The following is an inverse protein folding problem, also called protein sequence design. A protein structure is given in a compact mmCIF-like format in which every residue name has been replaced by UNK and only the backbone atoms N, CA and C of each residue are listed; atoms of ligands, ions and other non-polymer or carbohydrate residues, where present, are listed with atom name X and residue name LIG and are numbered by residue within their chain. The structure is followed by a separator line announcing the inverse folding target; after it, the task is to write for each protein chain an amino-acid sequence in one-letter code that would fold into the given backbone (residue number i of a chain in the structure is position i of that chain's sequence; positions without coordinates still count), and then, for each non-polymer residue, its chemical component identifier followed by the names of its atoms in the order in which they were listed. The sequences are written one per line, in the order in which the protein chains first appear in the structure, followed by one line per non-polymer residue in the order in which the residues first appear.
data_IF_408481695516
#
_entry.id   IF_408481695516
#
_cell.length_a   1.000
_cell.length_b   1.000
_cell.length_c   1.000
_cell.angle_alpha   90.00
_cell.angle_beta   90.00
_cell.angle_gamma   90.00
#
_symmetry.space_group_name_H-M   'P 1'
#
loop_
_entity.id
_entity.type
_entity.pdbx_description
1 polymer ?
#
# COMPACT_ATOMS: atom_id res chain seq x y z
N UNK A 1 -18.04 10.72 10.47
CA UNK A 1 -18.44 10.20 11.92
C UNK A 1 -18.66 8.25 11.12
N UNK A 2 -17.33 8.04 12.00
CA UNK A 2 -17.17 6.56 12.32
C UNK A 2 -15.72 6.33 12.95
N UNK A 3 -15.59 7.57 13.70
CA UNK A 3 -13.95 7.11 14.68
C UNK A 3 -14.34 5.95 15.60
N UNK A 4 -13.13 5.22 15.22
CA UNK A 4 -12.63 4.30 15.86
C UNK A 4 -12.39 4.75 17.25
N UNK A 5 -13.59 3.98 18.10
CA UNK A 5 -13.20 4.52 19.44
C UNK A 5 -12.41 3.66 19.88
N UNK A 6 -10.87 4.53 20.51
CA UNK A 6 -10.19 4.05 21.26
C UNK A 6 -10.22 2.55 22.24
N UNK A 7 -9.80 2.01 22.57
CA UNK A 7 -9.58 1.07 23.53
C UNK A 7 -9.31 1.37 25.31
N UNK A 8 -9.78 2.84 25.46
CA UNK A 8 -9.26 3.62 26.38
C UNK A 8 -9.75 3.00 27.53
N UNK A 9 -10.83 1.56 27.71
CA UNK A 9 -10.69 1.00 29.25
C UNK A 9 -9.60 -0.33 29.29
N UNK A 10 -9.09 0.05 30.35
CA UNK A 10 -7.79 -1.42 30.76
C UNK A 10 -8.54 -2.10 30.94
N UNK A 11 -9.33 -2.17 31.59
CA UNK A 11 -10.43 -4.04 31.58
C UNK A 11 -10.24 -4.91 30.00
N UNK A 12 -10.88 -3.37 29.14
CA UNK A 12 -11.19 -4.19 27.96
C UNK A 12 -9.92 -4.52 27.32
N UNK A 13 -8.98 -3.45 27.61
CA UNK A 13 -7.56 -3.88 26.67
C UNK A 13 -6.88 -5.23 26.72
N UNK A 14 -7.15 -5.86 28.67
CA UNK A 14 -6.72 -7.14 29.31
C UNK A 14 -7.13 -7.85 28.72
N UNK A 15 -8.84 -7.85 28.49
CA UNK A 15 -9.39 -8.66 28.19
C UNK A 15 -9.32 -9.21 26.23
N UNK A 16 -9.25 -7.85 25.63
CA UNK A 16 -8.51 -8.27 24.42
C UNK A 16 -7.33 -9.15 24.09
N UNK A 17 -6.28 -8.73 25.17
CA UNK A 17 -4.98 -9.54 24.94
C UNK A 17 -5.27 -10.92 25.66
N UNK A 18 -6.09 -11.09 27.07
CA UNK A 18 -6.37 -12.43 26.83
C UNK A 18 -7.23 -13.35 26.23
N UNK A 19 -8.37 -12.69 25.22
CA UNK A 19 -8.98 -13.46 24.45
C UNK A 19 -7.81 -13.43 22.90
N UNK A 20 -6.58 -12.62 22.83
CA UNK A 20 -6.02 -13.03 21.81
C UNK A 20 -5.24 -14.34 22.14
N UNK A 21 -4.79 -14.17 23.28
CA UNK A 21 -3.95 -15.12 24.15
C UNK A 21 -4.31 -16.65 23.90
N UNK A 22 -5.86 -16.75 24.11
CA UNK A 22 -6.88 -17.82 24.22
C UNK A 22 -6.65 -18.17 22.85
N UNK A 23 -7.14 -17.37 21.82
CA UNK A 23 -7.58 -18.19 20.43
C UNK A 23 -6.16 -18.59 19.70
N UNK A 24 -4.59 -18.11 20.08
CA UNK A 24 -3.43 -18.33 19.71
C UNK A 24 -3.06 -19.59 20.49
N UNK A 25 -3.98 -20.19 21.78
CA UNK A 25 -3.29 -21.26 22.12
C UNK A 25 -3.42 -22.61 21.21
N UNK A 26 -2.76 -23.74 21.53
CA UNK A 26 -2.52 -24.63 20.03
C UNK A 26 -4.27 -25.65 20.77
N UNK A 27 -5.04 -25.13 22.07
CA UNK A 27 -5.93 -26.22 22.47
C UNK A 27 -7.44 -25.03 22.28
N UNK A 28 -7.31 -23.68 21.66
CA UNK A 28 -8.14 -23.03 21.38
C UNK A 28 -9.46 -23.69 20.33
N UNK A 29 -9.06 -24.53 19.58
CA UNK A 29 -10.24 -25.00 18.40
C UNK A 29 -9.43 -23.91 17.37
N UNK A 30 -9.57 -23.06 17.26
CA UNK A 30 -8.43 -22.16 16.47
C UNK A 30 -7.25 -22.74 15.80
N UNK A 31 -7.23 -23.86 14.81
CA UNK A 31 -6.29 -24.48 14.14
C UNK A 31 -6.04 -23.52 13.18
N UNK A 32 -4.32 -23.18 13.44
CA UNK A 32 -3.32 -22.45 12.80
C UNK A 32 -3.39 -23.39 11.32
N UNK A 33 -3.59 -22.44 10.39
CA UNK A 33 -3.90 -22.70 8.70
C UNK A 33 -2.11 -23.33 8.32
N UNK A 34 -1.87 -24.82 8.36
CA UNK A 34 -1.04 -25.93 8.83
C UNK A 34 -0.65 -26.80 7.75
N UNK A 35 -1.43 -26.37 6.51
CA UNK A 35 -1.12 -26.90 4.98
C UNK A 35 -2.41 -26.19 4.12
N UNK A 36 -2.00 -26.19 2.72
CA UNK A 36 -2.77 -26.11 1.90
C UNK A 36 -4.00 -27.63 1.76
N UNK A 37 -4.75 -27.83 0.69
CA UNK A 37 -5.67 -28.84 0.38
C UNK A 37 -5.12 -30.31 -0.10
N UNK A 38 -5.74 -31.16 0.31
CA UNK A 38 -5.16 -33.08 -0.04
C UNK A 38 -4.24 -32.46 -1.75
N UNK A 39 -5.58 -31.50 -2.35
CA UNK A 39 -4.81 -31.33 -3.81
C UNK A 39 -3.91 -30.44 -4.51
N UNK A 40 -3.72 -30.33 -3.33
CA UNK A 40 -2.25 -28.92 -4.13
C UNK A 40 -1.37 -29.53 -4.88
N UNK A 41 -0.59 -30.52 -4.51
CA UNK A 41 0.13 -31.38 -4.71
C UNK A 41 0.12 -31.81 -6.40
N UNK A 42 -1.14 -32.06 -6.60
CA UNK A 42 -1.94 -32.85 -7.73
C UNK A 42 -2.14 -31.69 -8.61
N UNK A 43 -2.48 -31.34 -8.58
CA UNK A 43 -2.81 -29.57 -9.13
C UNK A 43 -1.52 -29.01 -9.39
N UNK A 44 -0.32 -28.85 -8.64
CA UNK A 44 0.83 -28.63 -9.07
C UNK A 44 2.02 -29.25 -10.09
N UNK A 45 1.41 -30.64 -9.75
CA UNK A 45 2.37 -31.73 -10.88
C UNK A 45 1.24 -31.90 -12.33
N UNK A 46 0.19 -31.58 -12.12
CA UNK A 46 -0.61 -31.06 -13.39
C UNK A 46 -0.57 -30.33 -14.45
N UNK A 47 -0.09 -29.25 -13.45
CA UNK A 47 0.04 -27.78 -14.44
C UNK A 47 1.81 -27.84 -14.75
N UNK A 48 2.54 -28.56 -13.91
CA UNK A 48 4.04 -28.63 -14.59
C UNK A 48 4.38 -30.22 -15.21
N UNK A 49 3.21 -30.36 -15.53
CA UNK A 49 3.17 -31.53 -16.58
C UNK A 49 2.26 -30.97 -18.12
N UNK A 50 1.94 -29.83 -18.07
CA UNK A 50 1.46 -29.13 -18.97
C UNK A 50 0.02 -29.11 -19.66
N UNK A 51 -0.90 -30.05 -18.65
CA UNK A 51 -2.01 -30.20 -18.64
C UNK A 51 -2.84 -29.16 -18.19
N UNK A 52 -3.98 -29.11 -18.90
CA UNK A 52 -5.07 -27.74 -18.99
C UNK A 52 -6.17 -28.01 -17.90
N UNK A 53 -6.08 -26.90 -16.98
CA UNK A 53 -7.17 -27.42 -16.16
C UNK A 53 -8.42 -27.21 -15.98
N UNK A 54 -9.33 -28.03 -15.58
CA UNK A 54 -10.51 -27.42 -16.04
C UNK A 54 -11.11 -26.83 -14.64
N UNK A 55 -11.58 -25.21 -14.89
CA UNK A 55 -11.64 -24.44 -13.75
C UNK A 55 -13.47 -24.61 -13.26
N UNK A 56 -13.84 -25.68 -13.31
CA UNK A 56 -14.94 -25.68 -13.03
C UNK A 56 -14.85 -27.08 -12.15
N UNK A 57 -13.69 -27.96 -12.17
CA UNK A 57 -13.30 -28.91 -11.22
C UNK A 57 -13.22 -28.80 -9.85
N UNK A 58 -13.57 -29.52 -8.93
CA UNK A 58 -13.66 -30.07 -7.42
C UNK A 58 -12.46 -29.52 -6.91
N UNK A 59 -11.17 -29.90 -7.68
CA UNK A 59 -10.13 -30.07 -6.77
C UNK A 59 -9.53 -28.81 -7.08
N UNK A 60 -9.33 -27.64 -8.47
CA UNK A 60 -9.08 -25.97 -8.79
C UNK A 60 -9.56 -25.53 -7.73
N UNK A 61 -11.39 -25.88 -7.53
CA UNK A 61 -11.91 -24.94 -6.72
C UNK A 61 -11.04 -24.85 -5.22
N UNK A 62 -11.46 -26.06 -4.75
CA UNK A 62 -11.12 -26.59 -3.25
C UNK A 62 -9.24 -25.60 -3.07
N UNK A 63 -8.43 -25.89 -4.31
CA UNK A 63 -7.19 -25.13 -3.99
C UNK A 63 -7.21 -23.59 -4.08
N UNK A 64 -8.60 -23.05 -4.84
CA UNK A 64 -8.48 -21.57 -4.67
C UNK A 64 -9.13 -21.21 -3.25
N UNK A 65 -10.02 -22.33 -3.03
CA UNK A 65 -10.70 -21.31 -1.07
C UNK A 65 -9.42 -21.60 -0.24
N UNK A 66 -8.52 -22.83 -0.22
CA UNK A 66 -7.36 -23.56 0.56
C UNK A 66 -6.04 -22.06 0.82
N UNK A 67 -5.90 -21.00 -0.94
CA UNK A 67 -5.52 -19.94 -0.99
C UNK A 67 -5.69 -19.06 -0.41
N UNK A 68 -7.62 -18.55 -0.59
CA UNK A 68 -7.97 -17.64 0.19
C UNK A 68 -7.86 -17.64 1.92
N UNK A 69 -8.26 -19.08 2.70
CA UNK A 69 -8.15 -19.24 3.51
C UNK A 69 -6.56 -18.80 4.19
N UNK A 70 -5.56 -18.78 3.02
CA UNK A 70 -4.20 -18.67 3.37
C UNK A 70 -3.68 -17.27 3.82
N UNK A 71 -4.84 -16.47 2.68
CA UNK A 71 -4.52 -15.09 3.10
C UNK A 71 -5.33 -14.39 4.20
N UNK A 72 -6.32 -15.07 4.60
CA UNK A 72 -7.04 -14.40 5.88
C UNK A 72 -6.14 -14.93 6.76
N UNK A 73 -5.43 -15.99 7.00
CA UNK A 73 -4.27 -16.09 7.95
C UNK A 73 -3.65 -15.50 7.72
N UNK A 74 -2.71 -15.12 6.82
CA UNK A 74 -1.23 -13.98 6.27
C UNK A 74 -2.45 -12.62 7.15
N UNK A 75 -3.72 -12.09 6.60
CA UNK A 75 -3.75 -10.74 7.00
C UNK A 75 -4.58 -10.79 8.42
N UNK A 76 -4.34 -11.80 9.67
CA UNK A 76 -4.85 -12.06 10.73
C UNK A 76 -3.22 -11.88 11.15
N UNK A 77 -2.45 -12.89 11.26
CA UNK A 77 -1.22 -12.70 11.36
C UNK A 77 0.02 -11.86 11.15
N UNK A 78 -0.42 -10.98 10.49
CA UNK A 78 -0.38 -9.38 9.89
C UNK A 78 -1.10 -8.65 11.03
N UNK A 79 -2.01 -8.40 11.54
CA UNK A 79 -2.47 -7.76 11.91
C UNK A 79 -2.01 -7.49 13.85
N UNK A 80 -1.98 -9.52 14.18
CA UNK A 80 -0.99 -9.45 15.12
C UNK A 80 0.15 -8.61 15.33
N UNK A 81 1.07 -8.80 14.16
CA UNK A 81 2.70 -8.22 14.63
C UNK A 81 2.48 -6.93 14.06
N UNK A 82 1.21 -6.14 13.39
CA UNK A 82 1.71 -4.47 13.22
C UNK A 82 0.95 -3.74 14.20
N UNK A 83 -0.15 -4.78 15.54
CA UNK A 83 -1.05 -3.87 15.72
C UNK A 83 -2.42 -2.82 14.76
N UNK A 84 -2.52 -3.30 13.64
CA UNK A 84 -3.56 -2.88 13.04
C UNK A 84 -4.12 -3.99 11.98
N UNK A 85 -5.28 -3.78 12.11
CA UNK A 85 -6.28 -3.83 11.23
C UNK A 85 -5.94 -4.39 9.66
N UNK A 86 -5.20 -5.44 9.52
CA UNK A 86 -4.73 -5.81 8.17
C UNK A 86 -5.92 -6.69 7.26
N UNK A 87 -6.23 -6.42 6.20
CA UNK A 87 -7.56 -6.59 5.28
C UNK A 87 -6.79 -7.25 4.00
N UNK A 88 -7.44 -8.41 3.63
CA UNK A 88 -7.24 -9.07 2.08
C UNK A 88 -8.27 -8.06 1.18
N UNK A 89 -7.52 -7.43 0.12
CA UNK A 89 -8.38 -6.64 -0.75
C UNK A 89 -9.03 -7.34 -1.87
N UNK A 90 -10.48 -7.20 -1.58
CA UNK A 90 -11.41 -7.67 -2.16
C UNK A 90 -11.89 -6.45 -3.42
N UNK A 91 -12.30 -6.32 -4.31
CA UNK A 91 -12.68 -5.48 -5.27
C UNK A 91 -14.67 -6.07 -4.80
N UNK A 92 -15.13 -4.67 -5.33
CA UNK A 92 -16.50 -4.47 -4.71
C UNK A 92 -17.60 -5.15 -4.96
N UNK A 93 -17.49 -6.10 -5.94
CA UNK A 93 -18.29 -7.41 -7.08
C UNK A 93 -17.73 -8.78 -6.02
N UNK A 94 -17.09 -9.38 -5.65
CA UNK A 94 -16.21 -10.25 -4.93
C UNK A 94 -16.92 -10.19 -3.64
N UNK A 95 -16.93 -8.88 -3.19
CA UNK A 95 -17.04 -8.66 -1.37
C UNK A 95 -19.01 -8.94 -1.33
N UNK A 96 -19.75 -9.06 -2.21
CA UNK A 96 -20.70 -8.95 -2.25
C UNK A 96 -21.81 -11.15 -2.91
N UNK A 97 -20.52 -10.88 -3.52
CA UNK A 97 -20.36 -12.44 -3.84
C UNK A 97 -19.02 -13.33 -3.57
N UNK A 98 -18.86 -14.30 -2.69
CA UNK A 98 -17.38 -14.87 -2.78
C UNK A 98 -17.25 -15.62 -3.44
N UNK A 99 -18.39 -16.45 -3.96
CA UNK A 99 -18.40 -17.17 -4.96
C UNK A 99 -17.88 -17.12 -6.55
N UNK A 100 -18.21 -16.25 -6.58
CA UNK A 100 -17.59 -15.13 -8.10
C UNK A 100 -15.89 -14.75 -7.96
N UNK A 101 -15.27 -14.85 -6.68
CA UNK A 101 -13.77 -14.55 -6.75
C UNK A 101 -13.08 -16.00 -6.80
N UNK A 102 -13.85 -17.07 -6.19
CA UNK A 102 -13.51 -18.86 -6.26
C UNK A 102 -13.58 -18.68 -7.96
N UNK A 103 -14.41 -18.45 -8.59
CA UNK A 103 -14.40 -18.67 -9.98
C UNK A 103 -13.64 -17.94 -10.68
N UNK A 104 -13.61 -16.76 -10.69
CA UNK A 104 -12.14 -15.58 -11.47
C UNK A 104 -11.28 -16.22 -10.75
N UNK A 105 -10.95 -16.69 -9.69
CA UNK A 105 -8.91 -16.89 -9.30
C UNK A 105 -9.16 -18.57 -10.41
N UNK A 106 -10.07 -19.31 -9.66
CA UNK A 106 -9.88 -20.56 -11.34
C UNK A 106 -9.79 -20.54 -12.19
N UNK A 107 -10.42 -19.23 -12.85
CA UNK A 107 -10.13 -19.00 -14.42
C UNK A 107 -8.66 -18.41 -14.00
N UNK A 108 -8.25 -17.22 -13.67
CA UNK A 108 -6.50 -17.41 -13.18
C UNK A 108 -5.65 -18.68 -13.18
N UNK A 109 -6.24 -19.34 -12.47
CA UNK A 109 -4.94 -20.28 -12.54
C UNK A 109 -4.91 -21.57 -13.39
N UNK A 110 -6.80 -21.36 -14.31
CA UNK A 110 -6.85 -22.21 -15.46
C UNK A 110 -6.06 -21.66 -16.74
N UNK A 111 -5.78 -20.70 -17.18
CA UNK A 111 -5.09 -19.83 -18.06
C UNK A 111 -3.89 -19.07 -17.71
N UNK A 112 -3.47 -18.73 -16.28
CA UNK A 112 -1.98 -18.25 -16.27
C UNK A 112 -1.38 -18.91 -15.31
N UNK A 113 -1.41 -20.78 -14.65
CA UNK A 113 -1.15 -21.31 -13.77
C UNK A 113 -0.78 -20.04 -12.46
N UNK A 114 -1.54 -19.43 -12.26
CA UNK A 114 -1.61 -18.75 -11.28
C UNK A 114 -2.43 -18.20 -10.16
N UNK A 115 -1.71 -17.75 -9.19
CA UNK A 115 -3.08 -17.31 -7.68
C UNK A 115 -2.14 -16.15 -7.59
N UNK A 116 -3.23 -15.00 -7.24
CA UNK A 116 -2.96 -13.25 -6.97
C UNK A 116 -3.75 -12.94 -6.03
N UNK A 117 -3.27 -12.46 -4.61
CA UNK A 117 -4.16 -11.54 -3.95
C UNK A 117 -2.93 -10.22 -3.46
N UNK A 118 -3.94 -9.25 -2.83
CA UNK A 118 -3.21 -8.17 -1.83
C UNK A 118 -3.89 -8.34 -0.83
N UNK A 119 -2.58 -7.65 0.55
CA UNK A 119 -3.15 -7.64 1.78
C UNK A 119 -2.88 -5.92 1.94
N UNK A 120 -3.68 -5.39 2.55
CA UNK A 120 -4.42 -3.90 2.33
C UNK A 120 -3.56 -3.82 4.14
N UNK A 121 -2.55 -3.16 4.52
CA UNK A 121 -2.29 -2.48 5.66
C UNK A 121 -2.36 -0.96 6.45
N UNK A 122 -3.09 -0.87 7.14
CA UNK A 122 -3.53 0.68 7.32
C UNK A 122 -2.01 1.44 7.27
N UNK A 123 -1.85 2.80 6.84
CA UNK A 123 -0.92 3.58 6.90
C UNK A 123 0.37 3.34 5.83
N UNK A 124 0.45 1.96 5.50
CA UNK A 124 1.78 1.46 4.97
C UNK A 124 1.56 1.94 3.06
N UNK A 125 2.46 2.44 2.66
CA UNK A 125 2.89 2.86 1.83
C UNK A 125 1.91 2.30 0.42
N UNK A 126 1.35 1.15 0.30
CA UNK A 126 1.26 0.54 -0.61
C UNK A 126 0.29 -0.72 -0.16
N UNK A 127 -0.26 -1.31 -0.54
CA UNK A 127 -0.82 -3.01 -0.25
C UNK A 127 0.40 -3.56 -1.04
N UNK A 128 0.61 -4.97 0.02
CA UNK A 128 1.59 -6.52 -0.33
C UNK A 128 0.93 -6.92 -1.27
N UNK A 129 1.00 -6.72 -2.50
CA UNK A 129 0.65 -7.83 -3.81
C UNK A 129 1.61 -8.66 -3.68
N UNK A 130 1.09 -10.47 -3.07
CA UNK A 130 1.56 -11.68 -3.29
C UNK A 130 0.74 -12.76 -4.73
N UNK A 131 1.60 -13.67 -5.42
CA UNK A 131 1.57 -14.03 -6.34
C UNK A 131 2.13 -15.44 -6.49
N UNK A 132 1.65 -16.69 -6.26
CA UNK A 132 2.39 -17.63 -6.85
C UNK A 132 1.74 -18.52 -8.06
N UNK A 133 3.27 -18.73 -8.79
CA UNK A 133 3.69 -19.01 -10.08
C UNK A 133 3.64 -20.66 -10.06
N UNK A 134 2.74 -21.65 -9.93
CA UNK A 134 2.70 -23.05 -10.45
C UNK A 134 4.01 -23.60 -11.33
N UNK A 135 4.03 -22.97 -12.88
CA UNK A 135 4.61 -23.27 -13.43
C UNK A 135 6.02 -23.30 -12.97
N UNK A 136 6.59 -21.70 -12.55
CA UNK A 136 8.15 -21.60 -12.28
C UNK A 136 8.25 -22.13 -10.76
N UNK A 137 7.08 -22.51 -10.13
CA UNK A 137 7.39 -22.80 -8.55
C UNK A 137 7.84 -21.69 -7.45
N UNK A 138 7.30 -20.63 -8.46
CA UNK A 138 8.07 -19.40 -7.51
C UNK A 138 6.89 -18.47 -6.52
N UNK A 139 7.08 -17.85 -5.87
CA UNK A 139 5.86 -16.97 -5.25
C UNK A 139 6.86 -15.27 -4.81
N UNK A 140 5.83 -14.44 -5.82
CA UNK A 140 6.92 -13.21 -6.28
C UNK A 140 5.91 -12.09 -5.17
N UNK A 141 6.24 -11.66 -4.31
CA UNK A 141 5.79 -10.65 -3.04
C UNK A 141 6.39 -9.20 -3.26
N UNK A 142 5.55 -8.22 -3.45
CA UNK A 142 5.85 -6.96 -4.17
C UNK A 142 5.14 -6.09 -3.50
N UNK A 143 5.84 -4.66 -3.50
CA UNK A 143 4.79 -2.99 -2.95
C UNK A 143 5.56 -2.26 -4.09
N UNK A 144 3.91 -1.66 -4.79
CA UNK A 144 4.07 -0.70 -5.55
C UNK A 144 3.56 0.56 -5.26
N UNK A 145 4.31 1.33 -5.18
CA UNK A 145 4.17 2.93 -5.02
C UNK A 145 4.01 3.50 -6.20
N UNK A 146 3.73 4.39 -6.48
CA UNK A 146 3.01 5.73 -6.89
C UNK A 146 4.39 6.46 -7.09
N UNK A 147 5.08 6.66 -8.61
CA UNK A 147 6.42 7.73 -8.28
C UNK A 147 5.59 9.25 -7.52
N UNK A 148 6.98 9.98 -6.99
CA UNK A 148 6.89 11.50 -6.70
C UNK A 148 6.99 12.19 -8.33
N UNK A 149 5.70 12.46 -8.32
CA UNK A 149 5.39 14.05 -9.21
C UNK A 149 6.05 15.76 -8.85
N UNK A 150 6.62 15.46 -8.24
CA UNK A 150 7.57 16.77 -7.78
C UNK A 150 9.06 16.42 -8.34
N UNK A 151 9.37 15.47 -9.14
CA UNK A 151 10.37 15.46 -9.53
C UNK A 151 10.68 15.49 -11.08
N UNK A 152 11.86 15.89 -11.93
CA UNK A 152 11.89 16.37 -12.97
C UNK A 152 12.50 15.55 -13.71
N UNK A 153 13.54 14.35 -13.11
CA UNK A 153 14.31 13.69 -13.57
C UNK A 153 13.88 12.19 -13.00
N UNK A 154 14.03 10.97 -13.95
CA UNK A 154 13.66 9.42 -13.57
C UNK A 154 15.02 9.18 -12.44
N UNK A 155 16.17 9.48 -12.31
CA UNK A 155 16.89 9.29 -11.27
C UNK A 155 16.58 9.85 -9.97
N UNK A 156 16.10 10.95 -10.12
CA UNK A 156 15.39 11.29 -9.19
C UNK A 156 14.47 10.83 -8.24
N UNK A 157 13.37 9.88 -8.97
CA UNK A 157 12.44 9.61 -8.48
C UNK A 157 12.84 7.65 -8.31
N UNK A 158 13.88 7.39 -9.08
CA UNK A 158 14.16 6.30 -8.62
C UNK A 158 15.09 6.16 -6.99
N UNK A 159 16.03 7.47 -6.80
CA UNK A 159 16.86 7.79 -5.55
C UNK A 159 15.81 8.04 -4.91
N UNK A 160 14.58 8.63 -4.69
CA UNK A 160 13.49 8.73 -3.77
C UNK A 160 13.14 7.51 -3.19
N UNK A 161 12.69 6.26 -4.05
CA UNK A 161 12.54 5.01 -3.33
C UNK A 161 14.24 4.71 -2.85
N UNK A 162 14.94 4.52 -3.06
CA UNK A 162 16.00 3.37 -2.78
C UNK A 162 16.75 4.34 -1.52
N UNK A 163 16.74 5.41 -1.20
CA UNK A 163 16.81 6.03 -0.11
C UNK A 163 16.01 5.61 1.07
N UNK A 164 15.04 4.98 0.91
CA UNK A 164 14.23 4.21 1.79
C UNK A 164 14.39 2.62 2.26
N UNK A 165 15.39 2.11 1.35
CA UNK A 165 15.78 1.05 0.98
C UNK A 165 17.35 0.86 1.73
N UNK A 166 17.49 2.14 2.46
CA UNK A 166 19.35 2.03 2.87
C UNK A 166 19.42 1.15 4.35
N UNK A 167 20.27 0.32 4.20
CA UNK A 167 20.44 -0.92 4.98
C UNK A 167 19.51 -2.03 5.00
N UNK A 168 18.81 -2.20 4.11
CA UNK A 168 18.36 -3.60 3.85
C UNK A 168 19.48 -4.54 3.04
N UNK A 169 19.86 -5.44 3.58
CA UNK A 169 20.60 -6.24 3.21
C UNK A 169 20.03 -7.39 2.42
N UNK A 170 19.79 -7.27 1.36
CA UNK A 170 18.77 -8.25 0.69
C UNK A 170 19.18 -7.42 -1.12
N UNK A 171 20.19 -8.63 -1.45
CA UNK A 171 20.99 -8.67 -2.73
C UNK A 171 19.54 -9.19 -3.42
N UNK A 172 18.70 -10.18 -3.07
CA UNK A 172 17.34 -10.50 -3.99
C UNK A 172 16.54 -9.73 -4.35
N UNK A 173 16.73 -8.31 -3.75
CA UNK A 173 15.41 -7.82 -3.65
C UNK A 173 15.76 -7.09 -4.97
N UNK A 174 14.41 -6.71 -5.90
CA UNK A 174 14.65 -6.64 -7.52
C UNK A 174 13.45 -4.90 -7.43
N UNK A 175 14.46 -3.90 -8.04
CA UNK A 175 13.62 -2.65 -7.72
C UNK A 175 13.19 -2.59 -9.27
N UNK A 176 12.12 -2.58 -9.62
CA UNK A 176 11.58 -2.21 -11.18
C UNK A 176 10.91 -1.33 -11.02
N UNK A 177 11.04 -0.45 -12.34
CA UNK A 177 10.59 0.98 -12.57
C UNK A 177 9.70 0.98 -14.15
N UNK A 178 8.15 1.35 -14.00
CA UNK A 178 6.90 1.00 -15.07
C UNK A 178 6.89 2.64 -14.96
N UNK A 179 7.28 2.23 -16.92
CA UNK A 179 7.19 3.71 -17.48
C UNK A 179 5.40 3.86 -18.06
N UNK A 180 5.53 5.63 -18.37
CA UNK A 180 4.40 5.82 -19.32
C UNK A 180 4.63 5.31 -20.65
N UNK A 181 3.08 5.10 -21.44
CA UNK A 181 3.29 5.15 -22.87
C UNK A 181 3.31 3.37 -22.79
N UNK A 182 4.28 3.37 -23.95
CA UNK A 182 4.64 2.24 -24.65
C UNK A 182 6.48 1.77 -24.52
N UNK A 183 6.51 2.55 -23.06
CA UNK A 183 8.21 1.96 -22.90
C UNK A 183 8.50 1.07 -21.80
N UNK A 184 8.71 -0.46 -22.43
CA UNK A 184 9.15 -1.38 -21.51
C UNK A 184 9.67 -1.35 -20.14
N UNK A 185 8.68 -1.60 -19.24
CA UNK A 185 9.38 -1.72 -17.86
C UNK A 185 10.91 -2.25 -17.50
N UNK A 186 11.78 -1.36 -16.85
CA UNK A 186 12.58 -2.19 -16.44
C UNK A 186 12.97 -2.81 -14.97
N UNK A 187 14.04 -3.34 -14.63
CA UNK A 187 14.55 -4.01 -13.82
C UNK A 187 16.16 -4.18 -13.57
N UNK A 188 16.13 -4.21 -12.06
CA UNK A 188 17.27 -4.34 -11.07
C UNK A 188 17.34 -4.90 -9.94
N UNK A 189 18.61 -5.49 -9.64
CA UNK A 189 18.58 -5.63 -8.13
C UNK A 189 19.08 -4.43 -7.52
N UNK A 190 18.35 -4.23 -6.39
CA UNK A 190 18.57 -3.31 -4.89
C UNK A 190 19.95 -2.78 -5.05
N UNK A 191 21.06 -3.93 -4.86
CA UNK A 191 22.44 -2.99 -5.05
C UNK A 191 23.06 -2.43 -6.20
N UNK A 192 22.81 -2.65 -7.12
CA UNK A 192 22.63 -2.38 -8.61
C UNK A 192 22.15 -0.84 -8.74
N UNK A 193 21.11 -0.82 -8.69
CA UNK A 193 20.19 0.52 -8.46
C UNK A 193 20.62 1.26 -7.20
N UNK A 194 21.35 1.00 -6.35
CA UNK A 194 22.29 1.79 -5.29
C UNK A 194 23.35 2.32 -5.47
N UNK A 195 23.61 1.32 -5.98
CA UNK A 195 25.46 2.01 -6.81
C UNK A 195 25.22 3.02 -8.08
N UNK A 196 24.43 2.56 -8.67
CA UNK A 196 24.15 3.25 -10.27
C UNK A 196 22.89 3.65 -10.76
N UNK A 197 21.58 4.40 -10.14
CA UNK A 197 20.37 4.45 -10.36
C UNK A 197 20.10 4.76 -11.96
N UNK A 198 20.79 5.08 -12.88
CA UNK A 198 20.98 4.97 -14.44
C UNK A 198 20.31 3.65 -14.86
N UNK A 199 20.66 2.44 -14.12
CA UNK A 199 20.80 1.11 -14.46
C UNK A 199 19.17 0.89 -15.33
N UNK A 200 18.51 0.94 -14.24
CA UNK A 200 16.99 1.36 -14.74
C UNK A 200 16.90 2.32 -15.86
N UNK A 201 17.33 2.98 -16.21
CA UNK A 201 17.04 4.05 -17.83
C UNK A 201 17.68 3.91 -18.51
N UNK A 202 16.49 3.30 -19.72
CA UNK A 202 17.09 3.08 -21.46
C UNK A 202 17.24 4.37 -22.04
N UNK A 203 18.54 4.23 -22.58
CA UNK A 203 19.19 5.42 -23.56
C UNK A 203 18.25 5.89 -24.27
N UNK A 204 18.01 7.41 -23.66
CA UNK A 204 17.12 8.32 -24.99
C UNK A 204 15.65 8.69 -24.41
N UNK A 205 15.30 7.61 -22.89
CA UNK A 205 14.23 8.12 -22.04
C UNK A 205 14.18 9.26 -21.35
N UNK A 206 13.53 10.60 -21.31
CA UNK A 206 13.49 11.50 -20.14
C UNK A 206 12.24 11.77 -19.51
N UNK A 207 11.28 10.89 -19.84
CA UNK A 207 10.23 10.42 -19.42
C UNK A 207 10.54 9.48 -17.88
N UNK A 208 9.47 10.23 -16.71
CA UNK A 208 9.49 9.44 -15.24
C UNK A 208 8.81 8.31 -14.76
N UNK A 209 9.45 7.19 -14.01
CA UNK A 209 8.58 6.11 -13.57
C UNK A 209 7.27 6.39 -13.93
N UNK A 210 6.06 5.80 -13.82
CA UNK A 210 4.96 6.43 -13.40
C UNK A 210 4.82 5.79 -12.06
N UNK A 211 5.40 4.46 -11.29
CA UNK A 211 5.17 3.38 -10.72
C UNK A 211 6.48 3.06 -10.42
N UNK A 212 7.32 3.10 -9.08
CA UNK A 212 8.45 2.10 -8.38
C UNK A 212 7.85 1.27 -7.64
N UNK A 213 8.54 -0.28 -8.18
CA UNK A 213 7.60 -1.31 -7.51
C UNK A 213 9.43 -1.97 -6.95
N UNK A 214 8.89 -2.41 -5.66
CA UNK A 214 9.87 -3.45 -5.03
C UNK A 214 9.64 -4.74 -4.88
N UNK A 215 10.15 -5.85 -5.00
CA UNK A 215 9.69 -7.06 -5.51
C UNK A 215 10.82 -8.38 -4.81
N UNK A 216 10.06 -8.92 -4.00
CA UNK A 216 10.97 -10.32 -3.69
C UNK A 216 10.64 -11.49 -4.14
N UNK A 217 11.38 -12.22 -4.46
CA UNK A 217 11.15 -13.23 -5.75
C UNK A 217 11.46 -14.49 -4.67
N UNK A 218 11.00 -15.68 -4.60
CA UNK A 218 11.27 -16.58 -3.94
C UNK A 218 11.17 -18.20 -4.64
N UNK A 219 12.48 -18.78 -4.99
CA UNK A 219 12.07 -20.15 -5.75
C UNK A 219 11.73 -20.92 -4.73
N UNK A 220 10.57 -22.07 -4.75
CA UNK A 220 10.49 -22.89 -4.01
C UNK A 220 11.11 -23.98 -4.22
N UNK A 221 11.04 -24.39 -5.63
CA UNK A 221 11.61 -25.50 -6.14
C UNK A 221 10.17 -26.80 -5.96
N UNK A 222 11.63 -27.92 -5.23
CA UNK A 222 10.20 -29.11 -5.15
C UNK A 222 9.60 -28.79 -3.65
N UNK A 223 9.76 -27.73 -2.84
CA UNK A 223 8.95 -27.34 -1.82
C UNK A 223 7.85 -26.85 -1.84
N UNK A 224 7.40 -26.10 -3.10
CA UNK A 224 6.27 -25.71 -3.89
C UNK A 224 4.96 -26.82 -3.35
N UNK A 225 5.66 -28.00 -3.86
CA UNK A 225 4.40 -28.95 -3.68
C UNK A 225 4.21 -29.65 -2.36
N UNK A 226 5.07 -29.07 -1.63
CA UNK A 226 4.62 -29.61 -0.20
C UNK A 226 3.56 -28.97 0.66
N UNK A 227 1.93 -28.94 0.40
CA UNK A 227 1.45 -28.42 1.49
C UNK A 227 1.55 -27.61 2.31
N UNK A 228 1.99 -28.27 3.17
CA UNK A 228 2.40 -27.90 4.57
C UNK A 228 3.78 -26.77 4.14
N UNK A 229 4.87 -27.46 3.86
CA UNK A 229 6.27 -26.30 3.87
C UNK A 229 5.65 -25.54 2.87
N UNK A 230 4.87 -24.94 1.92
CA UNK A 230 4.47 -23.91 1.16
C UNK A 230 3.85 -23.16 2.41
N UNK A 231 2.58 -23.48 3.06
CA UNK A 231 2.03 -22.76 4.23
C UNK A 231 3.42 -22.14 5.17
N UNK A 232 4.21 -22.92 5.32
CA UNK A 232 5.43 -22.02 6.75
C UNK A 232 5.83 -21.30 5.77
N UNK A 233 6.37 -21.57 4.10
CA UNK A 233 7.02 -20.30 4.04
C UNK A 233 6.24 -19.24 4.17
N UNK A 234 5.01 -19.10 3.58
CA UNK A 234 4.19 -17.62 3.24
C UNK A 234 4.39 -17.29 4.80
N UNK A 235 3.79 -17.66 5.64
CA UNK A 235 3.59 -17.46 7.32
C UNK A 235 5.22 -17.01 7.17
N UNK A 236 6.27 -17.18 7.06
CA UNK A 236 7.23 -16.53 7.39
C UNK A 236 7.49 -15.26 6.39
N UNK A 237 7.76 -15.75 5.30
CA UNK A 237 8.40 -14.48 4.42
C UNK A 237 7.32 -13.35 4.11
N UNK A 238 6.20 -13.51 4.26
CA UNK A 238 5.24 -12.22 3.93
C UNK A 238 5.56 -11.57 5.06
N UNK A 239 5.04 -12.04 6.88
CA UNK A 239 5.88 -10.88 7.46
C UNK A 239 7.11 -10.37 7.37
N UNK A 240 8.33 -10.96 7.07
CA UNK A 240 9.74 -10.79 6.61
C UNK A 240 9.97 -9.53 5.95
N UNK A 241 8.66 -9.78 4.90
CA UNK A 241 8.98 -9.06 4.03
C UNK A 241 8.25 -7.11 4.27
N UNK A 242 7.45 -7.38 4.84
CA UNK A 242 6.63 -6.21 5.49
C UNK A 242 7.61 -5.64 6.55
N UNK A 243 8.45 -6.36 7.43
CA UNK A 243 9.51 -6.03 8.34
C UNK A 243 10.62 -5.30 8.05
N UNK A 244 10.92 -6.11 7.08
CA UNK A 244 12.50 -5.53 6.42
C UNK A 244 12.15 -4.57 5.39
N UNK A 245 11.25 -4.20 4.32
CA UNK A 245 10.86 -3.41 3.59
C UNK A 245 9.90 -2.39 3.52
N UNK A 246 8.70 -3.43 4.08
CA UNK A 246 7.05 -2.85 3.65
C UNK A 246 6.88 -1.64 4.81
N UNK A 247 7.51 -1.69 5.95
CA UNK A 247 7.24 -0.72 6.98
C UNK A 247 8.30 0.28 6.57
N UNK A 248 9.54 0.40 6.19
CA UNK A 248 10.66 1.43 5.81
C UNK A 248 10.11 2.27 4.62
N UNK A 249 9.50 2.01 3.71
CA UNK A 249 8.06 2.23 2.45
C UNK A 249 7.51 3.39 3.33
N UNK A 250 7.73 5.11 2.72
CA UNK A 250 6.58 5.65 2.74
C UNK A 250 5.98 6.01 1.27
N UNK A 251 4.79 6.62 1.72
CA UNK A 251 3.62 6.63 0.05
C UNK A 251 4.44 8.37 -0.01
N UNK A 252 4.11 8.51 -1.53
CA UNK A 252 4.92 9.98 -1.60
C UNK A 252 3.30 10.81 -1.89
N UNK A 253 3.05 11.66 -1.52
CA UNK A 253 2.32 13.08 -0.54
C UNK A 253 2.45 14.54 -1.72
N UNK A 254 2.03 15.05 -1.99
CA UNK A 254 2.06 16.63 -2.94
C UNK A 254 2.31 17.81 -1.57
N UNK A 255 3.15 18.54 -1.84
CA UNK A 255 3.63 19.53 -0.63
C UNK A 255 2.45 20.01 -0.59
N UNK A 256 1.94 20.51 0.43
CA UNK A 256 0.83 21.71 0.37
C UNK A 256 0.89 22.98 -0.69
N UNK A 257 -0.28 23.51 -1.49
CA UNK A 257 0.51 24.90 -1.74
C UNK A 257 0.79 25.89 -0.73
N UNK A 258 2.06 26.18 -1.25
CA UNK A 258 2.18 27.44 -0.51
C UNK A 258 1.56 29.09 -0.65
N UNK A 259 0.92 29.59 0.21
CA UNK A 259 0.58 31.20 -0.44
C UNK A 259 1.43 31.91 -1.05
N UNK A 260 0.89 33.18 -2.05
CA UNK A 260 1.40 33.89 -1.92
C UNK A 260 1.31 34.91 -1.07
N UNK A 261 3.31 35.30 -0.59
CA UNK A 261 3.14 36.11 0.05
C UNK A 261 3.19 37.72 -0.61
N UNK A 262 1.67 38.47 -1.07
CA UNK A 262 1.88 39.65 -1.45
C UNK A 262 2.57 40.47 -0.49
N UNK A 263 3.94 40.80 -0.83
CA UNK A 263 4.75 41.32 -0.22
C UNK A 263 4.54 42.82 -1.03
N UNK A 264 3.89 44.01 0.15
CA UNK A 264 3.59 45.01 -0.99
C UNK A 264 4.97 46.28 -1.38
N UNK A 265 5.15 46.10 -2.88
CA UNK A 265 6.11 46.62 -3.17
C UNK A 265 6.73 48.25 -3.02
N UNK A 266 7.18 47.76 -2.35
CA UNK A 266 8.19 49.45 -2.33
C UNK A 266 8.60 50.41 -3.53
N UNK A 267 7.52 51.30 -3.53
CA UNK A 267 7.50 52.40 -4.62
C UNK A 267 8.84 52.75 -3.58
N UNK A 268 9.73 53.06 -4.70
CA UNK A 268 10.91 54.49 -4.60
C UNK A 268 10.62 55.59 -5.54
N UNK A 269 10.41 57.08 -4.86
CA UNK A 269 10.28 58.10 -5.45
C UNK A 269 11.42 58.23 -6.95
N UNK A 270 11.13 59.21 -7.62
CA UNK A 270 10.82 60.47 -7.52
C UNK A 270 11.28 61.30 -8.57
N UNK A 271 10.61 62.77 -8.29
CA UNK A 271 10.04 63.71 -9.75
C UNK A 271 8.81 64.26 -9.78
N UNK A 272 8.27 65.15 -9.09
CA UNK A 272 8.31 66.55 -9.26
C UNK A 272 8.25 67.55 -10.54
N UNK A 273 7.70 68.52 -10.72
CA UNK A 273 7.23 69.71 -9.50
C UNK A 273 5.49 70.27 -9.72
N UNK A 274 5.19 71.13 -8.69
CA UNK A 274 3.77 71.55 -9.11
C UNK A 274 3.35 72.37 -7.72
N UNK A 275 3.38 73.56 -7.46
CA UNK A 275 3.34 74.53 -6.32
C UNK A 275 1.55 74.92 -6.46
N UNK A 276 0.89 74.96 -5.15
CA UNK A 276 0.17 76.22 -4.68
C UNK A 276 -0.81 76.03 -3.39
N UNK A 277 -0.69 76.88 -2.68
CA UNK A 277 -1.01 77.04 -1.28
C UNK A 277 -2.75 76.58 -1.29
N UNK A 278 -3.16 76.12 -0.19
CA UNK A 278 -3.76 77.07 1.18
C UNK A 278 -3.76 75.86 2.36
N UNK A 279 -4.39 76.83 3.68
CA UNK A 279 -4.30 76.48 5.07
C UNK A 279 -5.70 75.78 5.33
N UNK A 280 -5.81 74.65 6.28
CA UNK A 280 -5.38 75.10 7.99
C UNK A 280 -6.02 73.77 9.17
N UNK A 281 -5.16 74.04 10.26
CA UNK A 281 -5.40 73.25 11.25
C UNK A 281 -6.11 72.13 12.35
N UNK A 282 -5.64 71.88 13.01
CA UNK A 282 -6.24 70.80 14.12
C UNK A 282 -6.04 68.94 13.72
N UNK A 283 -4.73 68.67 14.23
CA UNK A 283 -5.13 67.48 15.01
C UNK A 283 -6.44 67.08 16.25
N UNK A 284 -6.18 65.51 16.04
CA UNK A 284 -6.25 64.88 17.09
C UNK A 284 -5.52 63.11 17.14
N UNK A 285 -5.05 63.15 18.40
CA UNK A 285 -5.11 61.75 19.08
C UNK A 285 -6.21 60.70 19.32
N UNK A 286 -6.39 59.75 18.64
CA UNK A 286 -7.07 59.09 19.56
C UNK A 286 -6.74 57.35 19.35
N UNK A 287 -5.99 56.86 20.36
CA UNK A 287 -5.60 55.46 21.30
C UNK A 287 -6.57 54.29 20.23
N UNK A 288 -5.35 53.67 20.07
CA UNK A 288 -5.85 51.99 19.39
C UNK A 288 -6.41 51.06 20.46
N UNK A 289 -7.63 50.44 20.07
CA UNK A 289 -8.43 49.08 20.27
C UNK A 289 -9.14 47.92 19.66
N UNK A 290 -8.56 47.01 20.16
CA UNK A 290 -8.46 45.78 19.28
C UNK A 290 -10.30 45.69 18.48
N UNK A 291 -10.75 44.74 18.03
CA UNK A 291 -12.16 44.53 17.50
C UNK A 291 -12.39 43.15 18.29
N UNK A 292 -13.58 43.11 19.12
CA UNK A 292 -14.22 41.81 19.71
C UNK A 292 -14.84 40.76 19.10
N UNK A 293 -14.79 39.35 19.12
CA UNK A 293 -15.14 38.55 18.39
C UNK A 293 -16.73 38.62 18.70
N UNK A 294 -17.60 38.52 17.54
CA UNK A 294 -18.89 38.36 17.62
C UNK A 294 -19.71 37.01 17.35
N UNK A 295 -20.29 36.28 18.29
CA UNK A 295 -20.32 34.80 17.68
C UNK A 295 -21.96 34.79 17.46
N UNK A 296 -22.39 34.64 16.29
CA UNK A 296 -23.68 34.77 15.86
C UNK A 296 -24.42 33.22 15.51
N UNK A 297 -25.09 32.86 16.89
CA UNK A 297 -26.38 31.75 16.71
C UNK A 297 -27.65 32.02 16.44
N UNK A 298 -28.14 31.39 15.20
CA UNK A 298 -29.28 32.20 14.98
C UNK A 298 -30.25 30.63 14.69
N UNK A 299 -30.89 30.22 15.56
CA UNK A 299 -32.29 29.88 15.68
C UNK A 299 -32.92 28.87 14.24
N UNK A 300 -33.14 27.66 15.19
CA UNK A 300 -34.42 27.07 14.84
C UNK A 300 -35.50 27.40 14.54
N UNK A 301 -36.08 27.39 13.31
CA UNK A 301 -37.60 27.52 13.61
C UNK A 301 -38.73 26.19 12.25
N UNK A 302 -39.31 25.45 13.16
CA UNK A 302 -40.26 24.62 12.45
C UNK A 302 -41.61 25.58 11.75
N UNK A 303 -42.31 25.33 10.88
CA UNK A 303 -43.46 25.12 11.15
C UNK A 303 -44.34 23.65 10.45
N UNK A 304 -45.14 23.12 11.20
CA UNK A 304 -46.18 21.80 10.83
C UNK A 304 -47.31 22.14 9.71
N UNK A 305 -47.54 20.80 9.64
CA UNK A 305 -48.78 20.74 8.10
C UNK A 305 -48.70 21.35 7.23
N UNK A 306 -49.59 21.02 6.00
CA UNK A 306 -50.29 19.55 5.53
C UNK A 306 -49.75 18.57 4.65
#
# INVERSE_FOLDING_TARGET
MSDSKSVDDREQSMLMKELVRYLDHPYSGVSPMSSMNSDWKDICSQIQQGATLKKTAKDVEMTVCSWHQLFRYLSITLSTSTGSNVLVVLPRTHTKDPTIKVHDDANELSLKSTLSDELHIPNAAANISVTADFMRRVVTIRMRLKAPEDRTKATASINWLTRQLKGVEDDSLIIRAIWPGKTPDTQATLPIVLDNPNTLIQEGINDIPKYLEVTRIIDLGGKFKGAKVFVENMLTVVPDFYREIGQNLKKWVPQPPKAKENTPSQLSNEGDIGDSSHSDTAKPNFIATPPQFISSEILLKKPTNE
#
